data_IF_568200156055
#
_entry.id   IF_568200156055
#
_cell.length_a   1.000
_cell.length_b   1.000
_cell.length_c   1.000
_cell.angle_alpha   90.00
_cell.angle_beta   90.00
_cell.angle_gamma   90.00
#
_symmetry.space_group_name_H-M   'P 1'
#
loop_
_entity.id
_entity.type
_entity.pdbx_description
1 polymer ?
#
# COMPACT_ATOMS: atom_id res chain seq x y z
N UNK A 1 -11.87 -14.74 -2.28
CA UNK A 1 -12.22 -13.48 -2.91
C UNK A 1 -11.27 -12.64 -2.50
N UNK A 2 -11.13 -11.39 -3.60
CA UNK A 2 -10.10 -10.57 -3.42
C UNK A 2 -10.86 -8.90 -4.20
N UNK A 3 -10.16 -7.80 -3.51
CA UNK A 3 -10.89 -6.51 -3.82
C UNK A 3 -10.69 -6.35 -4.99
N UNK A 4 -11.94 -5.50 -6.04
CA UNK A 4 -11.35 -5.49 -7.60
C UNK A 4 -11.67 -4.15 -7.75
N UNK A 5 -12.36 -3.38 -6.95
CA UNK A 5 -12.75 -2.06 -7.01
C UNK A 5 -13.49 -1.74 -5.88
N UNK A 6 -13.46 -0.26 -5.23
CA UNK A 6 -13.37 0.01 -4.11
C UNK A 6 -14.19 1.51 -4.56
N UNK A 7 -15.61 2.18 -3.83
CA UNK A 7 -15.54 3.36 -3.73
C UNK A 7 -16.33 3.86 -2.23
N UNK A 8 -15.80 5.28 -2.23
CA UNK A 8 -15.24 5.33 -1.35
C UNK A 8 -16.05 7.24 -1.08
N UNK A 9 -17.33 7.14 -0.41
CA UNK A 9 -18.16 8.57 -0.04
C UNK A 9 -18.54 9.30 1.48
N UNK A 10 -18.56 10.41 1.40
CA UNK A 10 -18.51 11.15 2.79
C UNK A 10 -17.62 11.11 3.53
N UNK A 11 -16.69 10.45 3.47
CA UNK A 11 -15.45 9.72 4.31
C UNK A 11 -14.07 10.30 4.38
N UNK A 12 -13.81 11.33 5.37
CA UNK A 12 -12.66 12.29 5.38
C UNK A 12 -12.94 13.48 4.36
N UNK A 13 -11.84 13.36 3.34
CA UNK A 13 -11.30 14.12 2.16
C UNK A 13 -12.15 13.94 1.06
N UNK A 14 -12.94 12.38 0.67
CA UNK A 14 -13.77 12.34 0.17
C UNK A 14 -15.58 12.44 0.01
N UNK A 15 -15.78 14.08 -0.05
CA UNK A 15 -16.70 14.44 -0.51
C UNK A 15 -17.95 13.66 -1.39
N UNK A 16 -17.83 13.72 -2.38
CA UNK A 16 -18.91 13.80 -3.82
C UNK A 16 -18.76 12.29 -4.07
N UNK A 17 -18.02 11.29 -3.75
CA UNK A 17 -17.32 9.87 -4.22
C UNK A 17 -16.11 10.06 -4.57
N UNK A 18 -15.25 8.94 -4.32
CA UNK A 18 -13.88 8.25 -5.17
C UNK A 18 -14.20 7.02 -5.38
N UNK A 19 -13.93 6.61 -6.67
CA UNK A 19 -13.75 5.18 -7.07
C UNK A 19 -12.45 4.96 -8.06
N UNK A 20 -11.66 3.54 -7.78
CA UNK A 20 -10.36 3.10 -8.43
C UNK A 20 -11.24 3.19 -9.66
N UNK A 21 -10.55 3.46 -11.03
CA UNK A 21 -10.38 3.26 -12.51
C UNK A 21 -10.23 1.59 -12.66
N UNK A 22 -10.88 1.07 -13.29
CA UNK A 22 -10.92 -0.19 -13.40
C UNK A 22 -9.42 -0.98 -14.12
N UNK A 23 -8.91 -2.10 -13.32
CA UNK A 23 -8.17 -2.93 -13.81
C UNK A 23 -6.74 -1.73 -12.80
N UNK A 24 -7.17 -1.12 -11.71
CA UNK A 24 -5.97 -0.59 -11.39
C UNK A 24 -5.41 -1.17 -9.68
N UNK A 25 -6.26 -1.89 -9.54
CA UNK A 25 -5.94 -2.91 -8.55
C UNK A 25 -5.73 -4.23 -8.76
N UNK A 26 -4.52 -4.83 -8.12
CA UNK A 26 -4.03 -6.26 -8.71
C UNK A 26 -4.18 -7.23 -7.62
N UNK A 27 -4.69 -8.47 -8.49
CA UNK A 27 -5.00 -9.45 -8.41
C UNK A 27 -4.50 -10.46 -9.15
N UNK A 28 -3.84 -11.40 -7.19
CA UNK A 28 -3.09 -12.47 -7.58
C UNK A 28 -3.52 -13.28 -8.48
N UNK A 29 -2.69 -13.69 -9.21
CA UNK A 29 -3.06 -14.99 -10.38
C UNK A 29 -2.64 -16.30 -9.90
N UNK A 30 -1.60 -16.03 -8.96
CA UNK A 30 -1.28 -17.81 -8.12
C UNK A 30 0.13 -18.14 -8.45
N UNK A 31 0.64 -17.22 -9.73
CA UNK A 31 1.85 -17.43 -10.12
C UNK A 31 3.08 -16.40 -10.65
N UNK A 32 2.38 -14.93 -10.72
CA UNK A 32 2.97 -13.86 -11.51
C UNK A 32 3.67 -13.10 -10.43
N UNK A 33 4.66 -12.90 -9.90
CA UNK A 33 5.27 -11.59 -9.01
C UNK A 33 4.74 -10.49 -9.51
N UNK A 34 4.09 -9.84 -7.98
CA UNK A 34 3.37 -8.56 -8.54
C UNK A 34 1.78 -8.57 -8.66
N UNK A 35 1.55 -9.39 -9.47
CA UNK A 35 -0.03 -9.70 -9.90
C UNK A 35 -0.92 -8.55 -8.52
N UNK A 36 -1.13 -9.44 -7.74
CA UNK A 36 -1.93 -8.93 -6.30
C UNK A 36 -1.39 -7.98 -5.80
N UNK A 37 -0.14 -6.89 -6.27
CA UNK A 37 0.56 -6.14 -5.71
C UNK A 37 -0.18 -4.46 -5.80
N UNK A 38 -0.47 -3.78 -5.21
CA UNK A 38 -0.90 -2.33 -5.51
C UNK A 38 -0.60 -1.04 -4.56
N UNK A 39 -0.26 -0.08 -5.18
CA UNK A 39 0.95 0.59 -4.43
C UNK A 39 0.17 1.85 -5.08
N UNK A 40 -0.33 3.10 -3.85
CA UNK A 40 -0.96 4.03 -3.72
C UNK A 40 0.32 4.78 -3.59
N UNK A 41 0.28 5.74 -4.04
CA UNK A 41 1.82 7.18 -4.59
C UNK A 41 0.93 8.68 -4.49
N UNK A 42 1.37 9.43 -4.40
CA UNK A 42 1.34 10.97 -4.20
C UNK A 42 1.57 11.82 -2.93
N UNK A 43 1.14 13.27 -3.56
CA UNK A 43 1.42 14.39 -2.43
C UNK A 43 0.69 13.85 -0.73
N UNK A 44 1.15 14.40 0.28
CA UNK A 44 0.82 14.12 1.61
C UNK A 44 -0.65 15.11 1.05
N UNK A 45 -1.35 14.38 2.56
CA UNK A 45 -3.03 15.10 2.30
C UNK A 45 -3.57 14.76 1.58
N UNK A 46 -3.31 13.89 0.21
CA UNK A 46 -4.32 13.63 -0.83
C UNK A 46 -4.81 12.31 -0.39
N UNK A 47 -4.87 11.56 1.08
CA UNK A 47 -6.03 10.40 1.02
C UNK A 47 -5.34 8.87 1.55
N UNK A 48 -4.09 9.13 0.74
CA UNK A 48 -3.55 7.50 0.85
C UNK A 48 -3.97 6.72 2.04
N UNK A 49 -3.50 7.22 3.35
CA UNK A 49 -3.95 6.44 4.51
C UNK A 49 -5.68 6.54 4.50
N UNK A 50 -6.15 7.43 4.35
CA UNK A 50 -7.81 7.55 4.18
C UNK A 50 -8.17 6.28 3.58
N UNK A 51 -7.56 6.10 2.27
CA UNK A 51 -8.45 4.77 1.32
C UNK A 51 -8.15 3.54 2.40
N UNK A 52 -6.78 3.26 2.41
CA UNK A 52 -6.86 1.91 3.39
C UNK A 52 -7.87 1.65 4.69
N UNK A 53 -7.95 3.07 5.57
CA UNK A 53 -8.64 2.76 6.16
C UNK A 53 -9.88 2.50 6.03
N UNK A 54 -10.37 3.33 4.87
CA UNK A 54 -12.02 3.19 4.04
C UNK A 54 -12.12 1.59 3.77
N UNK A 55 -10.87 0.71 3.13
CA UNK A 55 -11.15 -0.61 2.81
C UNK A 55 -11.13 -1.29 4.05
N UNK A 56 -10.44 -0.62 5.03
CA UNK A 56 -10.17 -1.60 6.59
C UNK A 56 -11.95 -2.00 7.19
N UNK A 57 -12.18 -0.67 6.73
CA UNK A 57 -13.71 -0.70 7.77
C UNK A 57 -14.73 -1.86 7.62
N UNK A 58 -15.07 -2.21 6.59
CA UNK A 58 -16.00 -3.51 5.93
C UNK A 58 -15.01 -4.69 6.05
N UNK A 59 -14.01 -4.95 6.18
CA UNK A 59 -13.05 -5.89 5.80
C UNK A 59 -13.11 -6.13 7.48
N UNK A 60 -12.34 -5.70 8.15
CA UNK A 60 -11.67 -5.72 9.73
C UNK A 60 -12.73 -5.30 10.61
N UNK A 61 -13.19 -6.20 11.58
CA UNK A 61 -14.34 -6.39 12.47
C UNK A 61 -14.80 -4.95 12.62
N UNK A 62 -15.67 -4.45 12.62
CA UNK A 62 -16.09 -3.17 13.08
C UNK A 62 -16.91 -2.87 14.56
N UNK A 63 -16.72 -1.79 15.02
CA UNK A 63 -17.31 -1.23 15.82
C UNK A 63 -17.61 -0.09 15.73
N UNK A 64 -19.18 0.41 15.80
CA UNK A 64 -19.31 2.16 15.91
C UNK A 64 -18.49 3.48 16.85
N UNK A 65 -17.76 2.77 17.45
CA UNK A 65 -16.85 3.38 18.43
C UNK A 65 -16.06 3.87 17.64
N UNK A 66 -15.70 3.35 16.55
CA UNK A 66 -14.34 3.69 15.84
C UNK A 66 -14.17 4.85 14.58
N UNK A 67 -15.62 5.10 14.39
CA UNK A 67 -15.69 6.00 13.83
C UNK A 67 -15.80 7.66 14.68
N UNK A 68 -14.78 8.70 14.29
CA UNK A 68 -15.18 10.35 14.60
C UNK A 68 -15.92 10.90 13.65
N UNK A 69 -15.92 12.17 14.37
CA UNK A 69 -16.98 13.38 13.68
C UNK A 69 -15.93 13.53 12.27
N UNK A 70 -14.84 13.72 12.47
CA UNK A 70 -13.60 14.09 12.12
C UNK A 70 -13.41 13.23 10.72
N UNK A 71 -14.13 11.87 10.54
CA UNK A 71 -14.32 10.95 9.58
C UNK A 71 -15.40 11.12 8.47
N UNK A 72 -16.27 12.18 9.15
CA UNK A 72 -17.59 12.76 8.17
C UNK A 72 -16.80 14.01 7.27
N UNK A 73 -16.88 13.98 6.38
CA UNK A 73 -16.75 15.35 4.74
C UNK A 73 -17.60 16.17 5.56
N UNK A 74 -19.10 15.45 5.29
CA UNK A 74 -20.08 16.37 5.72
C UNK A 74 -20.96 15.61 6.54
N UNK A 75 -21.62 16.04 7.83
CA UNK A 75 -22.11 15.52 8.97
C UNK A 75 -23.69 15.02 8.82
N UNK A 76 -24.12 15.77 7.77
CA UNK A 76 -25.86 15.58 6.98
C UNK A 76 -26.23 13.95 6.44
N UNK A 77 -24.46 13.88 6.03
CA UNK A 77 -24.83 12.45 5.04
C UNK A 77 -24.27 11.28 5.79
N UNK A 78 -24.62 10.25 4.98
CA UNK A 78 -23.77 9.07 4.75
C UNK A 78 -22.43 8.79 4.78
N UNK A 79 -21.54 8.38 5.88
CA UNK A 79 -20.50 7.13 5.10
C UNK A 79 -20.68 6.46 3.81
N UNK A 80 -20.40 6.39 2.55
CA UNK A 80 -20.81 5.02 1.99
C UNK A 80 -19.41 4.51 1.57
N UNK A 81 -18.76 3.31 1.81
CA UNK A 81 -17.59 2.50 1.24
C UNK A 81 -18.32 1.16 0.63
N UNK A 82 -18.19 1.21 -0.73
CA UNK A 82 -18.41 -0.35 -1.35
C UNK A 82 -16.89 -1.05 -1.94
N UNK A 83 -17.09 -1.99 -1.50
CA UNK A 83 -16.35 -3.09 -2.06
C UNK A 83 -16.88 -4.53 -2.79
N UNK A 84 -16.12 -3.70 -4.26
CA UNK A 84 -16.61 -5.19 -5.32
C UNK A 84 -15.36 -5.89 -5.15
N UNK A 85 -15.68 -7.46 -5.11
CA UNK A 85 -15.09 -8.42 -5.24
C UNK A 85 -14.58 -8.98 -6.66
N UNK A 86 -13.29 -9.33 -6.88
CA UNK A 86 -13.05 -10.33 -8.42
C UNK A 86 -14.07 -10.88 -8.93
N UNK A 87 -15.06 -11.75 -8.07
CA UNK A 87 -15.69 -13.04 -8.31
C UNK A 87 -16.73 -12.75 -7.45
N UNK A 88 -18.29 -13.22 -8.15
CA UNK A 88 -19.30 -13.50 -7.65
C UNK A 88 -19.11 -14.15 -6.39
N UNK A 89 -20.16 -14.60 -5.11
CA UNK A 89 -19.71 -15.60 -4.11
C UNK A 89 -20.64 -15.82 -3.52
N UNK A 90 -21.16 -17.00 -3.31
CA UNK A 90 -22.51 -17.61 -2.49
C UNK A 90 -22.41 -17.25 -1.37
N UNK A 91 -23.80 -16.87 -0.88
CA UNK A 91 -24.04 -16.41 0.43
C UNK A 91 -25.51 -17.20 0.87
N UNK A 92 -25.10 -18.22 1.55
CA UNK A 92 -26.02 -18.79 2.33
C UNK A 92 -26.91 -17.61 2.82
N UNK A 93 -28.60 -17.99 2.78
CA UNK A 93 -29.52 -17.84 3.63
C UNK A 93 -30.35 -18.89 3.83
N UNK A 94 -30.38 -18.96 5.36
CA UNK A 94 -31.08 -20.20 6.55
C UNK A 94 -32.18 -20.52 5.64
N UNK A 95 -33.41 -19.70 4.99
CA UNK A 95 -34.85 -19.78 4.99
C UNK A 95 -35.00 -20.17 4.05
N UNK A 96 -34.46 -19.27 2.92
CA UNK A 96 -34.75 -19.26 1.38
C UNK A 96 -33.81 -19.73 -0.25
N UNK A 97 -32.73 -20.06 -0.06
CA UNK A 97 -31.56 -20.44 -0.44
C UNK A 97 -30.44 -19.76 -0.76
N UNK A 98 -29.53 -20.09 -1.55
CA UNK A 98 -28.07 -19.01 -1.80
C UNK A 98 -28.83 -18.47 -2.50
N UNK A 99 -27.61 -17.04 -2.03
CA UNK A 99 -28.10 -15.54 -3.32
C UNK A 99 -26.38 -15.31 -3.64
N UNK A 100 -26.00 -14.85 -4.73
CA UNK A 100 -25.00 -14.74 -5.20
C UNK A 100 -24.88 -13.33 -5.18
N UNK A 101 -23.48 -12.50 -4.09
CA UNK A 101 -22.79 -11.50 -3.88
C UNK A 101 -22.13 -10.96 -4.79
N UNK A 102 -21.49 -9.72 -5.10
CA UNK A 102 -20.20 -9.36 -5.69
C UNK A 102 -19.47 -8.74 -4.60
N UNK A 103 -20.26 -8.47 -3.60
CA UNK A 103 -19.01 -7.30 -2.25
C UNK A 103 -20.12 -7.10 -0.96
N UNK A 104 -19.63 -5.66 -0.96
CA UNK A 104 -20.03 -5.60 0.40
C UNK A 104 -20.40 -3.64 0.67
N UNK A 105 -21.12 -3.29 1.21
CA UNK A 105 -21.27 -2.20 1.49
C UNK A 105 -21.35 -1.51 2.80
N UNK A 106 -20.63 -0.82 3.20
CA UNK A 106 -20.35 -0.26 4.89
C UNK A 106 -21.31 0.96 4.72
N UNK A 107 -22.13 1.11 5.60
CA UNK A 107 -23.02 2.67 5.78
C UNK A 107 -22.82 2.90 7.23
N UNK A 108 -22.30 4.26 7.40
CA UNK A 108 -22.66 4.73 8.96
C UNK A 108 -23.05 6.25 8.68
N UNK A 109 -23.80 6.54 9.58
CA UNK A 109 -24.79 8.07 9.92
C UNK A 109 -24.54 8.35 11.01
N UNK A 110 -24.31 9.57 11.63
CA UNK A 110 -23.99 10.18 13.09
C UNK A 110 -25.94 10.48 13.22
N UNK A 111 -25.36 10.48 14.44
CA UNK A 111 -26.85 11.08 15.38
C UNK A 111 -26.55 12.06 16.05
N UNK A 112 -27.36 13.17 16.24
CA UNK A 112 -27.65 14.29 17.57
C UNK A 112 -27.72 13.73 18.93
N UNK A 113 -26.56 13.65 19.37
CA UNK A 113 -27.12 13.48 21.06
C UNK A 113 -26.98 14.85 21.38
N UNK A 114 -27.74 15.37 22.64
CA UNK A 114 -28.58 16.69 23.62
C UNK A 114 -27.80 17.57 22.52
N UNK A 115 -28.25 18.57 22.00
CA UNK A 115 -28.33 19.95 21.28
C UNK A 115 -26.76 20.09 20.80
N UNK A 116 -25.38 19.61 20.96
CA UNK A 116 -24.34 19.74 20.57
C UNK A 116 -23.10 18.72 20.20
N UNK A 117 -23.66 17.35 20.73
CA UNK A 117 -22.49 16.57 19.98
C UNK A 117 -23.06 15.48 19.10
N UNK A 118 -22.36 15.22 18.48
CA UNK A 118 -22.72 14.25 17.82
C UNK A 118 -22.26 12.37 17.35
N UNK A 119 -22.57 11.87 17.94
CA UNK A 119 -22.67 10.78 17.64
C UNK A 119 -22.34 9.30 16.85
N UNK A 120 -21.43 8.10 16.59
CA UNK A 120 -22.01 6.99 15.42
C UNK A 120 -23.39 6.96 15.96
N UNK A 121 -24.55 7.11 15.40
CA UNK A 121 -25.74 6.30 15.64
C UNK A 121 -25.56 5.18 15.21
N UNK A 122 -25.60 4.98 13.63
CA UNK A 122 -25.88 2.92 13.47
C UNK A 122 -24.48 3.20 12.10
N UNK A 123 -24.01 2.11 12.34
CA UNK A 123 -23.31 1.67 11.15
C UNK A 123 -23.68 0.30 10.69
N UNK A 124 -23.63 -0.23 9.45
CA UNK A 124 -24.42 -1.30 8.71
C UNK A 124 -23.03 -1.91 8.20
N UNK A 125 -23.12 -3.14 8.12
CA UNK A 125 -22.42 -3.87 7.01
C UNK A 125 -23.30 -4.72 6.15
N UNK A 126 -23.63 -4.44 4.62
CA UNK A 126 -24.71 -5.19 4.09
C UNK A 126 -23.67 -5.75 2.66
N UNK A 127 -24.45 -6.46 2.30
CA UNK A 127 -23.70 -7.58 1.16
C UNK A 127 -24.22 -7.05 -0.20
N UNK A 128 -23.95 -6.76 -1.26
CA UNK A 128 -24.13 -6.34 -2.41
C UNK A 128 -24.29 -7.66 -3.25
N UNK A 129 -25.49 -7.50 -3.43
CA UNK A 129 -26.11 -8.98 -4.28
C UNK A 129 -26.31 -8.65 -5.47
N UNK A 130 -25.92 -9.79 -6.53
CA UNK A 130 -26.61 -9.66 -7.72
C UNK A 130 -27.97 -9.81 -8.11
N UNK A 131 -28.23 -9.06 -8.59
CA UNK A 131 -30.12 -8.95 -9.25
C UNK A 131 -30.13 -10.75 -9.72
N UNK A 132 -30.76 -11.27 -9.61
CA UNK A 132 -31.39 -12.31 -9.92
C UNK A 132 -32.44 -11.89 -11.22
N UNK A 133 -32.44 -12.03 -12.35
CA UNK A 133 -33.26 -12.06 -13.42
C UNK A 133 -34.77 -11.79 -12.87
N UNK A 134 -35.80 -10.68 -12.70
CA UNK A 134 -36.82 -10.62 -12.46
C UNK A 134 -37.46 -10.56 -10.94
N UNK A 135 -36.15 -10.52 -9.52
CA UNK A 135 -36.60 -10.01 -8.44
C UNK A 135 -35.68 -8.76 -8.24
N UNK A 136 -36.28 -7.76 -7.79
CA UNK A 136 -35.85 -6.43 -7.36
C UNK A 136 -35.51 -7.07 -5.99
N UNK A 137 -33.93 -7.56 -5.61
CA UNK A 137 -33.44 -6.99 -3.99
C UNK A 137 -33.34 -5.75 -3.20
N UNK A 138 -34.25 -4.85 -2.94
CA UNK A 138 -34.18 -3.67 -1.96
C UNK A 138 -33.07 -4.34 -0.73
N UNK A 139 -31.93 -3.81 -0.78
CA UNK A 139 -31.23 -4.03 0.16
C UNK A 139 -31.87 -3.83 1.78
N UNK A 140 -32.58 -2.69 1.44
CA UNK A 140 -33.50 -2.06 2.72
C UNK A 140 -34.44 -2.92 3.08
N UNK A 141 -35.00 -4.22 2.77
CA UNK A 141 -35.89 -4.86 3.07
C UNK A 141 -35.21 -5.37 4.39
N UNK A 142 -36.49 -5.46 5.53
CA UNK A 142 -36.09 -6.09 6.92
C UNK A 142 -36.16 -7.44 6.99
N UNK A 143 -37.00 -8.53 5.69
CA UNK A 143 -36.27 -9.53 5.97
C UNK A 143 -34.93 -9.71 5.12
N UNK A 144 -33.99 -9.20 4.54
CA UNK A 144 -33.01 -9.28 4.71
C UNK A 144 -31.85 -9.09 5.39
N UNK A 145 -32.56 -8.15 5.93
CA UNK A 145 -31.79 -8.47 7.62
C UNK A 145 -31.54 -8.54 8.59
N UNK A 146 -32.99 -9.56 8.64
CA UNK A 146 -32.90 -10.53 9.19
C UNK A 146 -32.93 -11.93 9.19
N UNK A 147 -32.57 -12.29 7.81
CA UNK A 147 -32.35 -13.16 7.47
C UNK A 147 -30.89 -13.63 7.02
N UNK A 148 -29.90 -12.89 7.08
CA UNK A 148 -28.50 -12.93 6.99
C UNK A 148 -27.77 -12.92 8.02
N UNK A 149 -28.52 -12.60 9.03
CA UNK A 149 -27.30 -12.21 10.39
C UNK A 149 -26.25 -11.08 10.21
N UNK A 150 -25.41 -10.87 10.63
CA UNK A 150 -23.97 -10.03 11.25
C UNK A 150 -23.93 -10.63 10.27
N UNK A 151 -23.51 -9.67 8.06
CA UNK A 151 -23.12 -10.49 7.35
C UNK A 151 -21.13 -10.68 7.38
N UNK A 152 -20.82 -10.09 8.19
CA UNK A 152 -18.97 -9.98 8.78
C UNK A 152 -19.00 -11.03 9.24
N UNK A 153 -19.95 -11.39 10.38
CA UNK A 153 -19.66 -12.94 11.62
C UNK A 153 -19.62 -14.20 11.39
N UNK A 154 -19.35 -14.60 10.16
CA UNK A 154 -19.97 -16.42 10.05
C UNK A 154 -18.92 -16.45 8.50
N UNK A 155 -19.27 -17.69 7.96
CA UNK A 155 -18.35 -18.37 6.73
C UNK A 155 -17.91 -17.77 5.64
N UNK A 156 -18.30 -16.12 4.90
CA UNK A 156 -17.77 -15.30 4.67
C UNK A 156 -15.99 -15.23 4.56
N UNK A 157 -15.52 -15.29 6.04
CA UNK A 157 -14.19 -14.85 6.10
C UNK A 157 -13.37 -16.31 6.20
N UNK A 158 -13.85 -17.62 6.29
CA UNK A 158 -13.71 -18.50 6.50
C UNK A 158 -12.35 -18.60 5.50
N UNK A 159 -12.30 -18.65 4.39
CA UNK A 159 -11.72 -18.86 3.03
C UNK A 159 -10.70 -17.14 2.89
N UNK A 160 -11.02 -16.30 3.80
CA UNK A 160 -9.80 -15.12 3.51
C UNK A 160 -9.65 -14.77 4.95
N UNK A 161 -8.08 -13.81 5.13
CA UNK A 161 -8.09 -13.42 5.77
C UNK A 161 -7.63 -11.70 5.55
N UNK A 162 -7.83 -10.93 6.33
CA UNK A 162 -7.82 -9.45 6.36
C UNK A 162 -6.36 -9.02 7.39
N UNK A 163 -5.66 -7.62 6.90
CA UNK A 163 -4.61 -7.72 7.78
C UNK A 163 -4.74 -6.05 7.79
N UNK A 164 -4.74 -5.16 8.55
CA UNK A 164 -4.12 -3.69 7.99
C UNK A 164 -3.09 -3.19 9.17
N UNK A 165 -1.93 -2.57 8.55
CA UNK A 165 -0.73 -2.39 8.99
C UNK A 165 -0.85 -0.81 9.23
N UNK A 166 -1.23 -0.12 10.38
CA UNK A 166 -1.02 1.19 10.25
C UNK A 166 -0.13 1.40 9.67
N UNK A 167 0.25 3.26 10.13
CA UNK A 167 1.80 4.04 10.11
C UNK A 167 2.48 3.73 11.54
N UNK A 168 1.76 3.59 12.77
CA UNK A 168 2.21 3.64 13.77
C UNK A 168 2.61 2.51 14.27
N UNK A 169 2.30 1.33 14.09
CA UNK A 169 3.01 -0.19 14.28
C UNK A 169 3.19 -0.22 14.99
N UNK A 170 2.98 0.47 16.62
CA UNK A 170 3.08 0.36 17.69
C UNK A 170 2.00 0.47 18.89
N UNK A 171 1.15 0.80 17.79
CA UNK A 171 -0.46 1.12 18.82
C UNK A 171 -0.96 -0.06 19.48
N UNK A 172 -0.66 -0.66 20.39
CA UNK A 172 -2.46 -1.43 21.16
C UNK A 172 -3.19 -0.08 21.10
N UNK A 173 -3.63 -0.80 20.45
CA UNK A 173 -5.34 0.06 19.71
C UNK A 173 -6.19 -0.67 21.29
N UNK A 174 -6.10 -0.21 22.57
CA UNK A 174 -6.92 -0.57 23.95
C UNK A 174 -8.31 -0.11 22.95
N UNK A 175 -8.40 0.40 22.40
CA UNK A 175 -9.85 0.70 21.84
C UNK A 175 -9.97 1.07 20.43
N UNK A 176 -10.47 0.01 19.45
CA UNK A 176 -10.76 0.29 18.66
C UNK A 176 -10.67 -0.59 17.23
N UNK A 177 -11.09 -0.72 16.50
CA UNK A 177 -10.46 -1.96 15.15
C UNK A 177 -9.81 -2.65 14.72
N UNK A 178 -8.58 -2.07 15.05
CA UNK A 178 -7.10 -2.33 14.81
C UNK A 178 -6.42 -2.69 15.94
N UNK A 179 -7.21 -3.62 17.40
CA UNK A 179 -6.50 -3.45 18.24
C UNK A 179 -5.91 -5.02 18.88
N UNK A 180 -5.58 -5.64 18.42
CA UNK A 180 -4.56 -6.82 18.12
C UNK A 180 -3.20 -6.21 17.85
N UNK A 181 -2.43 -6.66 18.71
CA UNK A 181 -0.95 -6.79 18.11
C UNK A 181 -0.55 -7.53 17.08
N UNK A 182 -0.06 -7.27 16.16
CA UNK A 182 0.70 -8.58 14.94
C UNK A 182 0.65 -9.93 15.15
N UNK A 183 1.50 -9.54 16.50
CA UNK A 183 2.14 -10.91 17.39
C UNK A 183 1.23 -11.36 18.05
N UNK A 184 0.17 -11.04 18.61
CA UNK A 184 -0.70 -11.73 19.45
C UNK A 184 -1.83 -11.95 18.43
N UNK A 185 -2.25 -12.15 17.64
CA UNK A 185 -2.97 -12.43 16.06
C UNK A 185 -2.37 -13.79 15.38
N UNK A 186 -1.00 -13.25 15.32
CA UNK A 186 0.10 -15.03 14.91
C UNK A 186 0.06 -15.96 16.15
N UNK A 187 -0.47 -15.44 17.27
CA UNK A 187 -0.03 -16.27 18.52
C UNK A 187 -1.58 -17.06 18.88
N UNK A 188 -2.57 -16.07 18.42
CA UNK A 188 -3.88 -16.51 18.34
C UNK A 188 -4.09 -17.62 17.32
N UNK A 189 -3.19 -17.04 16.20
CA UNK A 189 -4.03 -18.15 15.26
C UNK A 189 -3.08 -19.85 15.36
N UNK A 190 -2.06 -19.39 15.60
CA UNK A 190 -1.40 -20.68 16.43
C UNK A 190 -2.07 -21.51 17.38
N UNK A 191 -2.61 -21.06 18.37
CA UNK A 191 -3.50 -21.19 19.57
C UNK A 191 -4.72 -21.84 18.91
N UNK A 192 -5.63 -21.47 18.23
CA UNK A 192 -6.85 -21.77 17.39
C UNK A 192 -6.80 -23.11 16.61
N UNK A 193 -5.19 -23.34 15.42
CA UNK A 193 -4.56 -24.60 14.68
C UNK A 193 -4.17 -25.56 15.73
N UNK A 194 -3.21 -25.32 16.86
CA UNK A 194 -3.15 -26.29 17.99
C UNK A 194 -4.30 -26.64 18.47
N UNK A 195 -5.39 -25.98 18.96
CA UNK A 195 -6.31 -26.78 19.31
C UNK A 195 -7.63 -27.18 18.27
N UNK A 196 -7.56 -27.41 16.99
CA UNK A 196 -7.99 -27.50 16.05
C UNK A 196 -7.56 -29.20 15.60
N UNK A 197 -6.24 -29.19 16.02
CA UNK A 197 -5.34 -30.37 15.53
C UNK A 197 -5.46 -31.68 16.70
N UNK A 198 -5.41 -31.17 18.04
CA UNK A 198 -5.42 -31.85 19.36
C UNK A 198 -7.17 -31.91 19.79
N UNK A 199 -8.40 -32.20 18.85
CA UNK A 199 -9.09 -32.45 19.48
C UNK A 199 -10.01 -31.38 20.36
N UNK A 200 -9.24 -30.36 20.90
CA UNK A 200 -9.98 -29.61 21.69
C UNK A 200 -9.67 -30.12 22.97
N UNK A 201 -9.04 -30.70 23.50
CA UNK A 201 -8.21 -31.32 24.37
C UNK A 201 -7.59 -30.69 25.35
N UNK A 202 -7.77 -30.34 26.46
CA UNK A 202 -6.88 -29.40 27.16
C UNK A 202 -5.32 -30.30 27.49
N UNK A 203 -4.62 -29.78 27.07
CA UNK A 203 -2.73 -30.21 27.50
C UNK A 203 -2.63 -30.48 29.10
N UNK A 204 -2.34 -31.99 29.10
CA UNK A 204 -1.55 -32.42 30.08
C UNK A 204 0.05 -31.87 30.39
N UNK A 205 -0.26 -31.25 31.03
CA UNK A 205 1.37 -30.39 30.79
C UNK A 205 2.74 -30.51 31.28
N UNK A 206 3.61 -29.91 30.58
CA UNK A 206 4.94 -29.94 30.99
C UNK A 206 5.69 -30.59 29.81
N UNK A 207 5.50 -32.07 29.70
CA UNK A 207 6.39 -32.35 28.39
C UNK A 207 6.42 -32.49 27.44
N UNK A 208 5.04 -31.75 27.37
CA UNK A 208 4.26 -32.08 25.69
C UNK A 208 4.73 -30.85 24.91
N UNK A 209 4.88 -29.38 25.55
CA UNK A 209 4.82 -28.60 24.51
C UNK A 209 6.17 -28.69 23.54
N UNK A 210 7.18 -28.37 24.00
CA UNK A 210 8.83 -28.85 23.21
C UNK A 210 8.62 -30.14 22.89
N UNK A 211 7.99 -31.45 23.32
CA UNK A 211 7.90 -32.51 21.94
C UNK A 211 6.36 -32.83 21.24
N UNK A 212 5.56 -31.65 21.54
CA UNK A 212 4.39 -31.46 20.65
C UNK A 212 4.66 -30.12 19.23
N UNK A 213 5.38 -29.43 20.05
CA UNK A 213 6.17 -28.48 19.06
C UNK A 213 7.29 -29.43 18.23
N UNK A 214 7.96 -30.31 18.70
CA UNK A 214 9.15 -31.05 17.84
C UNK A 214 8.14 -32.23 17.28
N UNK A 215 6.95 -32.82 17.52
CA UNK A 215 6.33 -33.49 17.13
C UNK A 215 5.11 -33.02 15.92
N UNK A 216 4.58 -32.29 16.54
CA UNK A 216 3.80 -31.87 15.12
C UNK A 216 4.37 -31.17 13.87
N UNK A 217 4.99 -31.45 12.82
CA UNK A 217 5.82 -31.46 11.85
C UNK A 217 5.68 -30.07 11.31
N UNK A 218 3.83 -29.80 11.31
CA UNK A 218 3.23 -28.54 10.60
C UNK A 218 4.04 -27.25 10.93
N UNK A 219 3.88 -26.94 12.17
CA UNK A 219 3.65 -25.92 12.99
C UNK A 219 4.74 -25.45 12.81
N UNK A 220 6.07 -26.77 13.42
CA UNK A 220 7.43 -26.37 13.68
C UNK A 220 7.89 -26.44 12.62
N UNK A 221 7.94 -26.96 11.60
CA UNK A 221 8.15 -26.70 9.85
C UNK A 221 8.24 -25.33 9.44
N UNK A 222 6.56 -24.57 9.95
CA UNK A 222 6.73 -23.37 9.11
C UNK A 222 7.21 -22.25 10.03
N UNK A 223 7.57 -22.48 11.33
CA UNK A 223 7.59 -21.28 12.35
C UNK A 223 9.04 -21.34 12.38
N UNK A 224 9.88 -22.24 11.66
CA UNK A 224 11.61 -22.92 11.68
C UNK A 224 11.55 -22.34 10.15
N UNK A 225 10.85 -22.84 9.12
CA UNK A 225 10.81 -21.95 8.25
C UNK A 225 10.90 -20.06 7.72
N UNK A 226 9.79 -19.78 8.83
CA UNK A 226 9.63 -18.08 8.85
C UNK A 226 11.03 -17.72 9.65
N UNK A 227 10.99 -18.23 10.46
CA UNK A 227 12.59 -17.84 11.47
C UNK A 227 13.69 -17.47 10.82
N UNK A 228 13.92 -19.09 10.25
CA UNK A 228 15.34 -19.13 8.98
C UNK A 228 15.06 -18.24 7.94
N UNK A 229 13.74 -17.95 7.48
CA UNK A 229 13.84 -16.79 6.35
C UNK A 229 14.18 -15.41 6.74
N UNK A 230 13.78 -15.02 8.20
CA UNK A 230 13.99 -14.27 8.96
C UNK A 230 15.51 -13.73 9.42
N UNK A 231 16.08 -14.82 9.77
CA UNK A 231 17.26 -15.08 9.64
C UNK A 231 18.64 -14.67 8.55
N UNK A 232 17.96 -15.82 8.05
CA UNK A 232 19.08 -15.13 6.50
C UNK A 232 18.92 -13.34 6.06
N UNK A 233 17.68 -12.82 6.08
CA UNK A 233 17.47 -11.40 5.72
C UNK A 233 18.47 -10.61 6.43
N UNK A 234 18.09 -10.65 7.63
CA UNK A 234 18.00 -9.69 8.97
C UNK A 234 19.55 -10.13 9.48
N UNK A 235 19.92 -11.26 9.39
CA UNK A 235 20.85 -12.32 10.43
C UNK A 235 20.30 -12.08 12.00
N UNK A 236 19.38 -11.78 12.33
CA UNK A 236 19.02 -12.00 13.71
C UNK A 236 17.95 -12.85 14.25
N UNK A 237 18.48 -14.56 14.87
CA UNK A 237 18.07 -15.09 15.22
C UNK A 237 16.85 -14.94 16.03
N UNK A 238 15.96 -15.83 15.73
CA UNK A 238 14.34 -15.48 16.62
C UNK A 238 14.00 -16.97 17.29
N UNK A 239 13.41 -17.34 17.88
CA UNK A 239 12.88 -18.09 19.02
C UNK A 239 11.74 -17.91 19.85
N UNK A 240 10.57 -18.94 19.86
CA UNK A 240 9.66 -18.82 20.32
C UNK A 240 9.86 -19.24 22.28
N UNK A 241 9.31 -18.38 22.90
CA UNK A 241 9.75 -18.75 24.77
C UNK A 241 8.26 -18.66 25.37
N UNK A 242 8.37 -19.73 25.74
CA UNK A 242 6.98 -19.18 26.61
C UNK A 242 7.05 -19.19 28.18
N UNK A 243 6.32 -18.58 28.92
CA UNK A 243 6.36 -17.94 30.03
C UNK A 243 6.11 -18.57 30.93
N UNK A 244 4.55 -19.48 30.61
CA UNK A 244 3.75 -20.25 31.53
C UNK A 244 3.12 -21.81 30.36
N UNK A 245 3.32 -22.38 31.26
CA UNK A 245 3.18 -24.17 30.68
C UNK A 245 1.53 -24.69 31.01
N UNK A 246 0.61 -24.16 31.64
CA UNK A 246 -0.74 -24.19 31.84
C UNK A 246 -1.67 -23.32 30.41
N UNK A 247 -0.79 -21.78 29.80
CA UNK A 247 -1.31 -21.40 28.78
C UNK A 247 0.17 -20.65 27.78
N UNK A 248 0.16 -22.04 27.12
CA UNK A 248 1.66 -21.96 26.40
C UNK A 248 1.69 -21.08 26.05
N UNK A 249 0.88 -20.46 24.60
CA UNK A 249 0.71 -19.12 23.54
C UNK A 249 -0.08 -18.04 24.03
N UNK A 250 -0.64 -18.26 25.14
CA UNK A 250 -1.35 -16.92 25.81
C UNK A 250 -0.02 -16.53 26.63
N UNK A 251 0.86 -16.50 27.26
CA UNK A 251 1.74 -16.39 27.64
C UNK A 251 3.45 -15.91 26.81
N UNK A 252 3.42 -16.70 26.15
CA UNK A 252 4.35 -17.06 24.95
C UNK A 252 4.99 -15.65 24.58
N UNK A 253 6.03 -15.41 24.17
CA UNK A 253 6.90 -14.37 23.98
C UNK A 253 7.75 -14.38 22.43
N UNK A 254 7.96 -13.89 21.09
CA UNK A 254 8.81 -13.89 20.53
C UNK A 254 10.04 -13.57 21.10
N UNK A 255 11.49 -14.46 21.07
CA UNK A 255 12.56 -13.77 21.47
C UNK A 255 13.57 -13.75 20.11
N UNK A 256 14.58 -12.90 20.34
CA UNK A 256 15.58 -13.16 19.62
C UNK A 256 16.90 -12.85 20.62
N UNK A 257 18.18 -13.31 20.16
CA UNK A 257 19.09 -13.48 20.31
C UNK A 257 20.12 -12.50 19.83
N UNK A 258 20.78 -11.71 21.17
CA UNK A 258 21.27 -10.53 20.50
C UNK A 258 22.81 -10.89 20.88
N UNK A 259 24.18 -10.31 20.22
CA UNK A 259 25.55 -10.42 20.13
C UNK A 259 26.33 -11.23 21.52
N UNK A 260 25.50 -11.56 22.95
CA UNK A 260 25.82 -11.84 23.87
C UNK A 260 25.27 -13.12 24.55
N UNK A 261 24.31 -13.05 22.80
CA UNK A 261 23.93 -14.70 23.25
C UNK A 261 22.46 -14.79 24.42
N UNK A 262 22.21 -13.02 24.83
CA UNK A 262 21.02 -13.11 25.44
C UNK A 262 19.51 -13.02 24.69
N UNK A 263 18.24 -13.91 25.63
CA UNK A 263 16.88 -13.22 24.52
C UNK A 263 16.35 -12.57 25.07
N UNK A 264 15.75 -11.84 24.15
CA UNK A 264 15.48 -10.07 24.32
C UNK A 264 13.92 -10.17 23.55
N UNK A 265 13.14 -9.87 24.34
CA UNK A 265 11.66 -9.71 23.91
C UNK A 265 12.11 -9.20 22.44
N UNK A 266 11.35 -9.56 20.95
CA UNK A 266 10.81 -9.14 19.88
C UNK A 266 10.22 -7.62 19.62
N UNK A 267 9.61 -7.43 20.29
CA UNK A 267 8.97 -6.07 21.19
C UNK A 267 10.22 -4.95 21.17
N UNK A 268 11.91 -5.49 21.63
CA UNK A 268 12.67 -4.40 21.92
C UNK A 268 13.47 -4.73 20.70
N UNK A 269 13.50 -5.37 19.64
CA UNK A 269 13.78 -4.68 18.51
C UNK A 269 13.19 -3.70 17.72
N UNK A 270 13.73 -3.49 16.84
CA UNK A 270 13.29 -1.72 16.03
C UNK A 270 11.86 -2.60 15.53
N UNK A 271 11.15 -1.52 14.76
CA UNK A 271 9.54 -1.56 14.81
C UNK A 271 9.80 -2.28 13.30
N UNK A 272 10.79 -1.80 12.55
CA UNK A 272 10.75 -2.22 10.86
C UNK A 272 11.57 -3.57 11.21
N UNK A 273 12.34 -4.46 11.87
CA UNK A 273 12.12 -5.77 12.15
C UNK A 273 10.92 -6.58 12.64
N UNK A 274 9.96 -5.95 13.36
CA UNK A 274 9.07 -6.80 13.84
C UNK A 274 7.92 -6.55 12.45
N UNK A 275 8.09 -5.91 11.87
CA UNK A 275 7.35 -5.62 10.80
C UNK A 275 7.54 -6.92 9.80
N UNK A 276 8.84 -6.88 9.54
CA UNK A 276 9.14 -7.74 8.56
C UNK A 276 9.19 -9.50 8.90
N UNK A 277 9.27 -9.35 9.95
CA UNK A 277 8.82 -10.81 10.88
C UNK A 277 7.63 -11.40 10.70
N UNK A 278 6.44 -10.18 11.02
CA UNK A 278 5.39 -10.13 11.16
C UNK A 278 4.95 -10.80 9.29
N UNK A 279 5.32 -9.74 8.46
CA UNK A 279 4.69 -10.10 7.29
C UNK A 279 5.42 -11.92 6.81
N UNK A 280 6.59 -12.06 7.12
CA UNK A 280 7.12 -13.45 6.71
C UNK A 280 6.05 -14.60 7.62
N UNK A 281 5.60 -14.54 8.77
CA UNK A 281 4.61 -15.21 9.34
C UNK A 281 3.40 -15.79 8.79
N UNK A 282 2.65 -14.28 9.02
CA UNK A 282 1.53 -14.34 8.00
C UNK A 282 1.68 -14.77 6.65
N UNK A 283 2.59 -15.01 6.10
CA UNK A 283 2.57 -15.51 4.57
C UNK A 283 3.06 -16.81 4.80
N UNK A 284 3.28 -17.31 5.65
CA UNK A 284 3.41 -18.54 6.09
C UNK A 284 2.63 -19.35 6.58
N UNK A 285 1.61 -18.76 7.67
CA UNK A 285 0.20 -19.19 8.52
C UNK A 285 -1.07 -19.20 6.79
N UNK A 286 -1.05 -18.12 6.06
CA UNK A 286 -2.31 -17.84 5.00
C UNK A 286 -2.04 -19.29 4.26
N UNK A 287 -0.44 -19.74 3.45
CA UNK A 287 -0.20 -20.95 2.56
C UNK A 287 -0.52 -21.92 3.39
N UNK A 288 -0.37 -22.29 4.57
CA UNK A 288 -0.78 -23.22 4.85
C UNK A 288 -2.28 -23.68 5.59
N UNK A 289 -2.97 -22.33 5.72
CA UNK A 289 -4.25 -22.28 6.30
C UNK A 289 -5.40 -22.54 4.57
N UNK A 290 -4.44 -22.46 3.59
CA UNK A 290 -5.14 -21.97 2.53
C UNK A 290 -6.28 -20.90 2.37
N UNK A 291 -5.81 -20.56 2.70
CA UNK A 291 -6.66 -18.97 3.36
C UNK A 291 -6.74 -17.88 2.49
N UNK A 292 -7.20 -16.98 1.38
CA UNK A 292 -6.79 -16.18 0.50
C UNK A 292 -6.51 -14.64 1.67
N UNK A 293 -4.75 -14.34 1.57
CA UNK A 293 -4.93 -13.19 2.17
C UNK A 293 -4.74 -11.87 1.32
N UNK A 294 -5.41 -10.82 2.22
CA UNK A 294 -5.72 -9.28 1.95
C UNK A 294 -4.95 -8.32 2.86
N UNK A 295 -3.75 -7.78 2.40
CA UNK A 295 -2.75 -7.04 3.06
C UNK A 295 -2.86 -5.51 2.66
N UNK A 296 -3.73 -4.73 3.85
CA UNK A 296 -3.36 -3.15 3.52
C UNK A 296 -2.20 -2.71 4.24
N UNK A 297 -1.49 -2.25 3.91
CA UNK A 297 -0.09 -1.44 4.60
C UNK A 297 0.19 -0.08 4.04
N UNK A 298 -0.16 0.60 5.41
CA UNK A 298 0.33 2.59 5.19
C UNK A 298 1.53 2.66 5.59
N UNK A 299 2.41 3.12 4.78
CA UNK A 299 3.52 3.81 4.78
C UNK A 299 4.70 2.44 4.96
N UNK A 300 4.77 2.15 4.28
CA UNK A 300 5.62 0.35 4.68
C UNK A 300 7.13 0.71 4.84
N UNK A 301 7.44 2.15 4.53
CA UNK A 301 8.86 1.78 4.16
C UNK A 301 9.39 2.89 5.70
N UNK A 302 8.58 3.12 6.87
CA UNK A 302 8.40 3.91 8.26
C UNK A 302 9.47 3.14 9.30
N UNK A 303 10.50 3.06 9.53
CA UNK A 303 11.15 2.45 10.64
C UNK A 303 12.14 1.48 9.62
N UNK A 304 12.52 1.44 8.49
CA UNK A 304 13.19 0.60 7.66
C UNK A 304 14.35 1.30 7.50
N UNK A 305 15.39 0.26 7.35
CA UNK A 305 17.10 0.64 6.85
C UNK A 305 16.38 0.44 5.41
N UNK A 306 17.58 1.54 4.45
CA UNK A 306 17.43 0.87 2.88
C UNK A 306 17.65 -0.17 2.77
N UNK A 307 18.77 -0.98 3.53
CA UNK A 307 18.79 -2.58 2.97
C UNK A 307 17.98 -3.28 3.09
N UNK A 308 17.01 -2.98 4.21
CA UNK A 308 15.56 -4.02 4.21
C UNK A 308 14.74 -3.48 3.60
N UNK A 309 14.48 -2.29 2.67
CA UNK A 309 13.46 -1.87 2.01
C UNK A 309 13.71 -2.87 0.55
N UNK A 310 14.72 -3.31 0.24
CA UNK A 310 15.58 -4.03 -0.73
C UNK A 310 14.90 -5.31 -0.34
N UNK A 311 14.97 -5.78 0.85
CA UNK A 311 14.47 -7.49 0.90
C UNK A 311 12.87 -7.56 1.14
N UNK A 312 12.16 -6.28 1.84
CA UNK A 312 10.69 -5.90 1.61
C UNK A 312 10.70 -6.12 -0.05
N UNK A 313 11.12 -5.18 -0.62
CA UNK A 313 10.83 -5.85 -2.28
C UNK A 313 10.24 -7.06 -2.50
N UNK A 314 11.41 -7.76 -2.15
CA UNK A 314 11.38 -9.17 -2.99
C UNK A 314 10.41 -10.09 -1.87
N UNK A 315 10.04 -9.83 -0.79
CA UNK A 315 8.98 -10.67 0.01
C UNK A 315 7.62 -9.91 -0.49
N UNK A 316 7.62 -8.89 -0.96
CA UNK A 316 6.09 -8.25 -1.50
C UNK A 316 5.88 -8.87 -2.81
N UNK A 317 6.67 -8.86 -3.65
CA UNK A 317 6.96 -9.72 -5.00
C UNK A 317 6.35 -10.99 -5.21
N UNK A 318 6.98 -11.82 -4.27
CA UNK A 318 6.85 -13.36 -3.91
C UNK A 318 5.28 -13.39 -3.41
N UNK A 319 4.83 -12.49 -2.16
CA UNK A 319 3.36 -12.70 -1.73
C UNK A 319 2.74 -12.06 -2.48
N UNK A 320 2.52 -11.29 -3.54
CA UNK A 320 1.82 -11.14 -4.59
C UNK A 320 1.35 -12.24 -5.20
N UNK A 321 2.06 -13.19 -5.43
CA UNK A 321 1.47 -13.78 -6.14
C UNK A 321 0.10 -14.63 -5.75
N UNK A 322 -0.15 -15.09 -4.64
CA UNK A 322 -0.98 -15.54 -3.72
C UNK A 322 -1.83 -14.44 -3.07
N UNK A 323 -1.28 -13.60 -2.92
CA UNK A 323 -2.04 -12.40 -1.70
C UNK A 323 -2.43 -11.44 -2.21
N UNK A 324 -3.24 -10.42 -2.53
CA UNK A 324 -3.33 -9.04 -2.65
C UNK A 324 -2.78 -8.30 -1.56
N UNK A 325 -2.26 -7.42 -2.00
CA UNK A 325 -1.34 -6.24 -1.34
C UNK A 325 -1.90 -5.07 -1.78
N UNK A 326 -2.22 -4.45 -1.22
CA UNK A 326 -2.49 -3.21 -1.46
C UNK A 326 -1.71 -2.05 -0.22
N UNK A 327 -0.55 -1.14 -0.65
CA UNK A 327 -0.33 -0.22 -0.18
C UNK A 327 0.28 1.26 -0.35
N UNK A 328 0.55 2.13 1.15
CA UNK A 328 1.34 3.24 0.60
C UNK A 328 2.41 3.63 0.63
N UNK A 329 3.16 4.16 -0.24
CA UNK A 329 4.93 4.84 0.35
C UNK A 329 5.18 6.14 -0.57
N UNK A 330 5.95 6.61 0.32
CA UNK A 330 6.67 7.47 -0.40
C UNK A 330 7.92 7.65 -0.32
N UNK A 331 8.45 6.24 -0.21
CA UNK A 331 10.14 6.42 -0.66
C UNK A 331 10.15 6.10 -2.28
N UNK A 332 10.88 6.87 -2.66
CA UNK A 332 11.39 6.55 -3.98
C UNK A 332 11.83 5.55 -4.55
N UNK A 333 12.86 5.10 -3.65
CA UNK A 333 13.62 3.55 -3.79
C UNK A 333 12.99 2.76 -3.75
N UNK A 334 12.39 2.85 -2.64
CA UNK A 334 11.03 1.19 -2.98
C UNK A 334 10.58 1.41 -4.50
N UNK A 335 10.23 2.44 -4.97
CA UNK A 335 9.49 2.29 -6.43
C UNK A 335 10.39 2.21 -7.49
N UNK A 336 11.50 2.85 -7.60
CA UNK A 336 12.33 2.32 -8.43
C UNK A 336 13.20 1.05 -8.22
N UNK A 337 12.93 0.12 -7.08
CA UNK A 337 13.54 -1.28 -7.11
C UNK A 337 12.02 -2.03 -7.62
N UNK A 338 11.29 -1.57 -7.33
CA UNK A 338 9.41 -2.60 -8.05
C UNK A 338 9.63 -1.84 -9.66
N UNK A 339 10.34 -0.60 -10.05
CA UNK A 339 9.90 -0.75 -11.20
C UNK A 339 10.75 -2.00 -12.34
N UNK A 340 11.48 -2.74 -11.68
CA UNK A 340 12.09 -3.61 -12.70
C UNK A 340 11.21 -5.15 -12.96
N UNK A 341 9.97 -5.34 -11.86
CA UNK A 341 8.51 -6.29 -12.45
C UNK A 341 7.90 -5.41 -12.95
N UNK A 342 6.86 -5.09 -13.70
CA UNK A 342 6.23 -4.61 -14.57
C UNK A 342 4.51 -5.26 -14.14
N UNK A 343 4.09 -5.92 -13.61
CA UNK A 343 2.81 -7.08 -13.08
C UNK A 343 2.15 -6.17 -12.39
N UNK A 344 3.08 -5.60 -10.96
CA UNK A 344 1.93 -4.57 -10.15
C UNK A 344 1.67 -3.62 -10.66
N UNK A 345 0.79 -2.67 -9.87
CA UNK A 345 -0.48 -1.43 -10.14
C UNK A 345 0.58 -0.71 -9.14
N UNK A 346 0.51 0.56 -9.77
CA UNK A 346 0.93 2.06 -9.28
C UNK A 346 -0.09 3.03 -9.62
N UNK A 347 -0.61 3.30 -8.93
CA UNK A 347 -1.24 4.34 -8.83
C UNK A 347 -1.19 5.74 -7.95
N UNK A 348 -0.91 6.85 -9.00
CA UNK A 348 -0.73 8.32 -8.63
C UNK A 348 -2.06 8.61 -8.11
N UNK A 349 -1.86 9.60 -6.54
CA UNK A 349 -3.46 10.10 -6.24
C UNK A 349 -3.09 11.58 -6.56
N UNK A 350 -4.19 11.91 -7.28
CA UNK A 350 -3.73 13.69 -7.44
C UNK A 350 -4.98 14.44 -6.89
N UNK A 351 -4.30 15.31 -6.34
CA UNK A 351 -5.94 16.24 -5.61
C UNK A 351 -6.03 17.30 -7.17
N UNK A 352 -7.12 17.17 -7.09
CA UNK A 352 -7.68 18.37 -8.05
C UNK A 352 -8.64 19.44 -7.68
N UNK A 353 -9.57 20.27 -8.18
CA UNK A 353 -10.15 21.03 -7.54
C UNK A 353 -12.06 20.67 -7.39
N UNK A 354 -11.67 19.36 -8.34
CA UNK A 354 -13.48 18.42 -8.60
C UNK A 354 -13.01 17.66 -7.67
N UNK A 355 -11.91 17.21 -7.01
CA UNK A 355 -11.92 16.09 -5.86
C UNK A 355 -10.78 15.15 -6.33
N UNK A 356 -10.79 14.16 -5.72
CA UNK A 356 -9.19 12.97 -5.95
C UNK A 356 -9.75 12.10 -7.06
N UNK A 357 -8.48 12.29 -7.75
CA UNK A 357 -8.11 11.33 -8.93
C UNK A 357 -7.12 10.55 -8.73
N UNK A 358 -7.46 8.87 -9.33
CA UNK A 358 -6.28 7.80 -9.52
C UNK A 358 -5.57 7.87 -10.85
N UNK A 359 -4.47 7.92 -11.12
CA UNK A 359 -3.79 7.73 -12.19
C UNK A 359 -2.67 6.79 -12.10
N UNK A 360 -2.73 5.43 -13.09
CA UNK A 360 -1.60 4.70 -13.57
C UNK A 360 -0.32 5.98 -13.37
N UNK A 361 0.93 5.51 -12.66
CA UNK A 361 2.03 6.08 -12.89
C UNK A 361 2.34 6.40 -14.50
N UNK A 362 2.95 7.40 -14.43
CA UNK A 362 3.46 7.93 -15.73
C UNK A 362 4.75 7.20 -16.25
N UNK A 363 4.58 7.20 -17.49
CA UNK A 363 5.41 6.24 -17.98
C UNK A 363 7.29 7.00 -17.53
N UNK A 364 8.11 5.83 -17.56
CA UNK A 364 9.53 6.52 -17.31
C UNK A 364 10.13 6.59 -18.76
N UNK A 365 11.17 8.15 -18.81
CA UNK A 365 11.68 8.02 -20.33
C UNK A 365 13.01 7.93 -19.99
N UNK A 366 13.54 7.91 -18.83
CA UNK A 366 15.25 7.56 -19.27
C UNK A 366 15.03 6.01 -19.31
N UNK A 367 16.73 5.35 -19.87
CA UNK A 367 16.60 4.27 -20.16
C UNK A 367 16.81 3.13 -18.82
N UNK A 368 17.12 3.63 -17.80
CA UNK A 368 17.10 3.08 -16.23
C UNK A 368 16.52 4.01 -15.36
N UNK A 369 15.26 3.77 -14.56
CA UNK A 369 14.76 4.43 -13.35
C UNK A 369 15.53 5.32 -12.36
N UNK A 370 15.81 6.28 -12.34
CA UNK A 370 16.26 7.32 -11.55
C UNK A 370 15.44 7.81 -10.58
N UNK A 371 16.27 7.89 -9.18
CA UNK A 371 15.69 8.42 -7.86
C UNK A 371 14.53 10.34 -8.41
N UNK A 372 15.52 10.80 -9.06
CA UNK A 372 15.23 11.95 -9.73
C UNK A 372 13.74 11.90 -10.30
N UNK A 373 13.77 10.94 -11.19
CA UNK A 373 12.99 10.49 -12.51
C UNK A 373 11.44 10.21 -11.61
N UNK A 374 11.67 9.15 -10.89
CA UNK A 374 10.95 8.39 -9.76
C UNK A 374 10.03 9.28 -8.68
N UNK A 375 10.66 10.44 -8.52
CA UNK A 375 10.15 12.05 -7.74
C UNK A 375 9.52 12.56 -8.40
N UNK A 376 9.53 12.85 -9.67
CA UNK A 376 9.15 13.37 -10.13
C UNK A 376 7.63 12.90 -11.05
N UNK A 377 7.70 11.13 -11.29
CA UNK A 377 6.23 10.66 -11.61
C UNK A 377 5.54 9.95 -10.64
N UNK A 378 5.78 9.84 -9.72
CA UNK A 378 4.86 9.40 -8.55
C UNK A 378 4.42 10.83 -7.58
N UNK A 379 5.46 11.61 -7.42
CA UNK A 379 4.84 12.74 -6.47
C UNK A 379 5.04 14.01 -7.14
N UNK A 380 5.13 14.09 -8.20
CA UNK A 380 5.26 15.36 -8.98
C UNK A 380 6.62 16.88 -8.13
N UNK A 381 7.41 15.92 -8.28
CA UNK A 381 8.38 16.59 -7.95
C UNK A 381 9.47 17.26 -8.73
N UNK A 382 9.24 18.46 -9.29
CA UNK A 382 10.27 18.65 -10.29
C UNK A 382 11.69 18.85 -9.48
N UNK A 383 12.94 18.77 -9.84
CA UNK A 383 14.36 18.57 -9.50
C UNK A 383 15.10 18.90 -10.70
N UNK A 384 16.06 19.68 -10.11
CA UNK A 384 17.03 20.11 -11.45
C UNK A 384 18.12 18.90 -11.50
N UNK A 385 18.27 18.13 -10.95
CA UNK A 385 18.97 16.64 -11.33
C UNK A 385 18.47 15.87 -12.27
N UNK A 386 16.85 15.95 -12.01
CA UNK A 386 16.56 14.91 -13.06
C UNK A 386 16.08 16.05 -14.57
N UNK A 387 15.83 17.26 -14.84
CA UNK A 387 15.89 18.08 -15.62
C UNK A 387 17.50 17.88 -16.48
N UNK A 388 18.39 17.84 -15.12
CA UNK A 388 19.96 17.37 -16.27
C UNK A 388 20.01 15.96 -16.57
N UNK A 389 19.41 14.65 -16.31
CA UNK A 389 19.18 13.50 -16.47
C UNK A 389 18.38 13.33 -17.76
N UNK A 390 17.16 13.99 -17.64
CA UNK A 390 16.57 14.45 -19.41
C UNK A 390 17.45 14.62 -20.24
N UNK A 391 18.11 16.16 -20.14
CA UNK A 391 18.56 16.92 -20.84
C UNK A 391 19.83 16.44 -21.78
N UNK A 392 20.34 14.66 -20.56
CA UNK A 392 22.15 14.43 -21.44
C UNK A 392 21.23 13.07 -21.88
N UNK A 393 20.14 12.86 -21.86
CA UNK A 393 18.98 11.58 -22.49
C UNK A 393 18.57 11.99 -23.72
N UNK A 394 18.09 13.18 -23.68
CA UNK A 394 18.00 13.97 -25.19
C UNK A 394 19.45 13.63 -25.97
N UNK A 395 20.34 14.47 -25.54
CA UNK A 395 21.36 14.11 -26.23
C UNK A 395 21.85 12.58 -26.47
N UNK A 396 21.74 11.72 -25.76
CA UNK A 396 22.12 10.64 -25.94
C UNK A 396 21.15 10.11 -27.53
N UNK A 397 19.94 10.14 -27.60
CA UNK A 397 19.17 9.70 -28.18
C UNK A 397 19.28 10.50 -29.84
N UNK A 398 20.09 11.44 -29.62
CA UNK A 398 20.17 12.49 -30.97
C UNK A 398 21.72 12.01 -31.48
N UNK A 399 22.41 11.03 -30.54
CA UNK A 399 23.80 10.54 -30.48
C UNK A 399 24.69 11.88 -30.94
N UNK A 400 24.66 12.75 -29.63
CA UNK A 400 25.43 14.46 -29.24
C UNK A 400 25.45 14.58 -27.93
N UNK A 401 26.86 14.86 -27.74
CA UNK A 401 27.08 14.69 -26.69
C UNK A 401 27.56 16.52 -25.83
N UNK A 402 27.89 17.34 -26.82
CA UNK A 402 28.26 19.07 -26.68
C UNK A 402 26.54 19.35 -26.59
N UNK A 403 26.70 20.57 -25.89
CA UNK A 403 25.82 22.10 -25.24
C UNK A 403 25.53 22.02 -26.61
N UNK A 404 26.10 22.64 -27.36
CA UNK A 404 25.88 23.14 -28.73
C UNK A 404 25.30 22.29 -29.47
N UNK A 405 25.81 21.09 -30.07
CA UNK A 405 25.21 19.91 -31.08
C UNK A 405 23.42 19.62 -30.01
N UNK A 406 22.99 19.39 -28.71
CA UNK A 406 21.94 19.75 -28.26
C UNK A 406 20.93 20.69 -28.87
N UNK A 407 21.70 21.81 -28.56
CA UNK A 407 20.80 22.89 -28.88
C UNK A 407 20.55 23.41 -29.87
N UNK A 408 20.91 23.05 -30.97
CA UNK A 408 20.54 22.73 -32.24
C UNK A 408 19.07 22.04 -32.39
N UNK A 409 19.21 20.73 -32.08
CA UNK A 409 17.81 19.92 -31.87
C UNK A 409 16.81 19.80 -30.48
N UNK A 410 17.41 21.20 -29.65
CA UNK A 410 16.31 21.93 -29.32
C UNK A 410 16.03 23.21 -30.09
N UNK A 411 16.42 24.32 -30.66
CA UNK A 411 16.19 25.34 -31.32
C UNK A 411 15.54 24.83 -32.35
N UNK A 412 15.19 23.49 -33.04
CA UNK A 412 15.09 23.82 -34.02
C UNK A 412 13.06 23.69 -34.73
N UNK A 413 12.55 23.61 -32.66
CA UNK A 413 11.08 23.09 -32.85
C UNK A 413 10.61 25.05 -32.45
N UNK A 414 11.34 25.55 -32.57
CA UNK A 414 11.04 27.46 -31.96
C UNK A 414 11.25 27.26 -30.63
N UNK A 415 11.88 26.23 -29.97
CA UNK A 415 12.45 26.80 -28.53
C UNK A 415 12.93 28.33 -27.83
N UNK A 416 12.37 29.21 -27.43
CA UNK A 416 13.14 30.11 -26.90
C UNK A 416 14.44 30.87 -27.01
N UNK A 417 15.31 31.13 -27.20
CA UNK A 417 16.46 31.48 -27.76
C UNK A 417 16.90 33.08 -26.13
N UNK A 418 17.96 32.53 -26.05
CA UNK A 418 19.03 34.05 -24.98
C UNK A 418 20.38 33.81 -25.27
N UNK A 419 20.30 34.68 -25.05
CA UNK A 419 22.20 35.50 -25.15
C UNK A 419 22.90 34.60 -23.96
N UNK A 420 23.54 33.67 -24.08
CA UNK A 420 24.46 32.98 -23.07
C UNK A 420 25.89 34.13 -23.07
N UNK A 421 25.91 34.74 -22.19
CA UNK A 421 27.20 35.85 -21.57
C UNK A 421 28.66 34.58 -20.71
N UNK A 422 29.71 34.66 -21.56
CA UNK A 422 30.42 33.82 -20.86
C UNK A 422 31.86 35.07 -20.38
N UNK A 423 32.11 34.38 -19.41
CA UNK A 423 33.64 35.47 -18.95
C UNK A 423 34.84 35.70 -19.95
N UNK A 424 35.02 34.39 -20.54
CA UNK A 424 36.59 33.99 -21.12
C UNK A 424 36.15 33.65 -22.32
N UNK A 425 35.27 33.65 -23.19
CA UNK A 425 35.05 33.15 -24.24
C UNK A 425 33.89 33.77 -24.98
N UNK A 426 33.75 33.84 -26.20
CA UNK A 426 32.43 34.71 -27.32
C UNK A 426 31.17 34.01 -26.60
N UNK A 427 29.77 35.09 -26.53
CA UNK A 427 28.69 34.92 -26.34
C UNK A 427 28.24 33.81 -26.98
N UNK A 428 27.35 33.29 -26.25
CA UNK A 428 26.28 31.89 -27.31
C UNK A 428 25.07 32.22 -27.72
N UNK A 429 24.67 32.08 -28.49
CA UNK A 429 22.92 32.13 -28.44
C UNK A 429 22.08 31.06 -28.70
N UNK A 430 21.63 30.47 -27.25
CA UNK A 430 21.28 29.12 -26.74
C UNK A 430 19.53 29.38 -26.15
N UNK A 431 19.21 27.90 -26.33
CA UNK A 431 17.76 28.03 -25.98
C UNK A 431 17.76 28.32 -24.09
N UNK A 432 16.40 28.71 -23.54
CA UNK A 432 16.44 28.39 -22.58
C UNK A 432 16.68 27.13 -21.99
N UNK A 433 16.27 25.99 -21.90
CA UNK A 433 16.71 24.85 -21.66
C UNK A 433 18.32 24.50 -21.42
N UNK A 434 19.14 25.07 -22.41
CA UNK A 434 20.64 25.10 -22.52
C UNK A 434 21.28 25.87 -21.53
N UNK A 435 20.60 27.40 -21.61
CA UNK A 435 21.12 28.16 -20.79
C UNK A 435 21.12 27.75 -19.32
N UNK A 436 19.48 26.97 -18.99
CA UNK A 436 19.30 26.70 -17.53
C UNK A 436 20.50 25.54 -17.21
N UNK A 437 20.68 24.29 -18.15
CA UNK A 437 21.23 23.79 -17.95
C UNK A 437 23.02 23.98 -17.41
N UNK A 438 23.40 25.25 -18.34
CA UNK A 438 24.68 25.86 -18.16
C UNK A 438 24.46 26.65 -16.94
N UNK A 439 23.61 26.90 -16.63
CA UNK A 439 23.74 27.84 -15.25
C UNK A 439 23.68 26.78 -13.88
N UNK A 440 23.33 25.47 -14.32
CA UNK A 440 23.33 24.51 -13.18
C UNK A 440 24.57 24.13 -12.46
N UNK A 441 25.41 23.78 -14.31
CA UNK A 441 26.96 23.55 -13.99
C UNK A 441 28.16 24.43 -13.64
N UNK A 442 27.65 25.64 -13.83
CA UNK A 442 28.25 27.34 -13.58
C UNK A 442 27.48 27.97 -12.99
N UNK A 443 27.23 27.73 -11.37
CA UNK A 443 26.60 28.81 -10.66
C UNK A 443 27.22 29.88 -10.20
N UNK A 444 28.82 30.12 -10.52
CA UNK A 444 29.24 31.67 -9.97
C UNK A 444 28.83 32.13 -11.29
N UNK A 445 28.63 31.95 -12.15
CA UNK A 445 28.44 33.32 -13.49
C UNK A 445 27.02 34.16 -13.07
N UNK A 446 27.30 35.04 -12.62
CA UNK A 446 26.00 35.91 -12.19
C UNK A 446 25.02 36.47 -13.41
N UNK A 447 26.14 36.86 -14.42
CA UNK A 447 25.90 37.48 -15.31
C UNK A 447 24.61 37.28 -16.28
N UNK A 448 24.31 35.95 -16.04
CA UNK A 448 22.99 35.44 -16.70
C UNK A 448 21.50 35.43 -15.40
N UNK A 449 21.82 35.48 -14.33
CA UNK A 449 21.03 35.45 -13.36
C UNK A 449 19.48 36.34 -13.39
N UNK A 450 18.97 37.48 -13.91
CA UNK A 450 18.67 38.03 -14.44
C UNK A 450 17.64 37.76 -15.15
N UNK A 451 18.21 36.66 -16.24
CA UNK A 451 17.60 36.30 -17.33
C UNK A 451 17.60 34.86 -17.75
N UNK A 452 17.32 34.61 -16.63
CA UNK A 452 16.64 32.58 -16.55
C UNK A 452 15.66 32.98 -15.42
N UNK A 453 14.49 32.37 -15.59
CA UNK A 453 13.70 31.66 -14.69
C UNK A 453 13.77 30.36 -14.25
N UNK A 454 14.29 30.24 -13.31
CA UNK A 454 14.57 28.83 -12.42
C UNK A 454 13.96 28.61 -11.24
N UNK A 455 12.51 29.28 -11.26
CA UNK A 455 11.83 29.05 -10.59
C UNK A 455 10.93 27.53 -10.62
N UNK A 456 10.40 26.86 -9.51
CA UNK A 456 9.80 25.81 -9.84
C UNK A 456 8.99 25.18 -11.28
N UNK A 457 8.09 26.19 -11.37
CA UNK A 457 7.39 26.16 -12.38
C UNK A 457 7.90 26.46 -13.75
N UNK A 458 9.13 26.89 -13.99
CA UNK A 458 10.00 27.16 -14.63
C UNK A 458 11.06 25.81 -15.28
N UNK A 459 11.08 25.14 -13.92
CA UNK A 459 11.87 23.77 -14.30
C UNK A 459 10.80 22.81 -14.76
N UNK A 460 9.59 22.69 -14.01
CA UNK A 460 8.63 21.91 -14.31
C UNK A 460 8.46 21.79 -15.96
N UNK A 461 8.17 23.04 -16.18
CA UNK A 461 7.73 23.08 -18.01
C UNK A 461 8.73 22.75 -18.68
N UNK A 462 10.44 22.92 -18.67
CA UNK A 462 11.62 22.56 -19.22
C UNK A 462 11.57 21.02 -19.02
N UNK A 463 11.29 20.22 -17.71
CA UNK A 463 10.97 18.96 -17.43
C UNK A 463 10.02 18.45 -18.64
N UNK A 464 8.87 19.28 -18.23
CA UNK A 464 7.68 18.76 -19.54
C UNK A 464 7.78 18.28 -20.67
N UNK A 465 8.90 19.60 -21.34
CA UNK A 465 9.06 19.60 -22.52
C UNK A 465 10.14 18.67 -23.11
N UNK A 466 11.21 18.54 -21.88
CA UNK A 466 12.12 17.14 -22.80
C UNK A 466 11.47 15.95 -21.93
N UNK A 467 10.46 15.69 -21.81
CA UNK A 467 9.46 14.35 -21.51
C UNK A 467 9.18 14.61 -22.84
N UNK A 468 8.26 15.18 -23.52
CA UNK A 468 7.79 15.07 -24.09
C UNK A 468 8.62 14.81 -26.08
N UNK A 469 9.87 15.29 -25.89
CA UNK A 469 11.13 15.46 -27.23
C UNK A 469 11.22 14.40 -27.22
N UNK A 470 11.39 13.50 -25.60
CA UNK A 470 12.17 11.80 -25.88
C UNK A 470 11.22 11.52 -26.20
N UNK A 471 10.00 11.53 -25.90
CA UNK A 471 8.67 10.02 -25.83
C UNK A 471 8.77 9.97 -27.63
N UNK A 472 8.86 11.60 -28.39
CA UNK A 472 8.43 11.57 -29.32
C UNK A 472 10.01 10.57 -30.01
N UNK A 473 10.66 11.14 -29.47
CA UNK A 473 11.97 9.70 -30.14
C UNK A 473 12.03 8.02 -30.35
N UNK A 474 11.13 7.60 -29.06
CA UNK A 474 11.06 6.49 -28.11
C UNK A 474 10.05 6.06 -28.44
N UNK A 475 8.89 6.93 -29.14
CA UNK A 475 7.81 5.98 -29.45
C UNK A 475 8.08 5.55 -31.02
N UNK A 476 7.95 4.20 -31.47
CA UNK A 476 7.93 3.63 -32.66
C UNK A 476 6.95 4.31 -33.75
#
# INVERSE_FOLDING_TARGET
>A
MFIKNVSIKNFRIFKDGFSFPAGTIGIPDGSTEGSGLTILVGENGVGKTSILEAMALPLISYRTDSLELNDFCNIGNNVEIEIEADANFSVKRTIRGNFEAKGFKFTAKLREQNSSKFIVGTAVNDTLFVPADGVSIDAGSPDLRTAVGNPFVGARFNDNEYLYIDKTRTKNLESGMFSASRFDRILDNFNFQYLQTNNNEPLAVHQTISDLIDADSISNELLSEAFADFKEKTGYDVSLNFLDDALPFKKAFLGFTDLERKQIPISKLGSGYQMFLSLICQQKLSLQSGKKLILLIDEIELHLHPKLQKELVNILLEFSKTSQIILTTHSPELLKDLQKNKQHKINVLVRNDDGITVNPIQEYVLSMPTISETNFVAFNLASMEYFIELYNRFGELNNVSSVAAIDRFLAADGTPTLTWERDDAPNQNLTMISCVRNKFHHPINTQNDTRLDMSYEAVLGYIETLRSKIRALTTP
#
